data_IF_605808686703
#
_entry.id   IF_605808686703
#
_cell.length_a   1.000
_cell.length_b   1.000
_cell.length_c   1.000
_cell.angle_alpha   90.00
_cell.angle_beta   90.00
_cell.angle_gamma   90.00
#
_symmetry.space_group_name_H-M   'P 1'
#
loop_
_entity.id
_entity.type
_entity.pdbx_description
1 polymer ?
#
# COMPACT_ATOMS: atom_id res chain seq x y z
N UNK A 1 -2.04 -9.38 30.50
CA UNK A 1 -2.13 -10.50 29.87
C UNK A 1 -1.05 -10.84 28.71
N UNK A 2 -1.05 -12.31 28.36
CA UNK A 2 -0.27 -12.88 27.46
C UNK A 2 -0.97 -13.23 26.21
N UNK A 3 -0.07 -12.88 24.96
CA UNK A 3 -0.67 -13.15 24.36
C UNK A 3 -1.41 -14.88 23.37
N UNK A 4 -2.23 -14.86 23.31
CA UNK A 4 -2.47 -16.52 23.04
C UNK A 4 -1.71 -17.24 22.04
N UNK A 5 -1.81 -18.50 21.70
CA UNK A 5 -0.92 -19.20 20.90
C UNK A 5 -1.60 -19.03 19.31
N UNK A 6 -3.02 -18.35 18.96
CA UNK A 6 -3.25 -18.34 17.71
C UNK A 6 -2.93 -16.72 17.26
N UNK A 7 -2.73 -15.86 18.39
CA UNK A 7 -2.38 -14.46 18.85
C UNK A 7 -1.02 -14.47 18.21
N UNK A 8 -0.37 -15.30 18.62
CA UNK A 8 1.40 -15.51 18.74
C UNK A 8 1.65 -15.84 17.50
N UNK A 9 0.62 -16.91 16.54
CA UNK A 9 0.60 -17.57 15.23
C UNK A 9 0.43 -15.98 14.13
N UNK A 10 -0.57 -15.90 14.20
CA UNK A 10 -1.20 -14.45 13.76
C UNK A 10 0.07 -13.27 13.39
N UNK A 11 0.29 -13.23 14.30
CA UNK A 11 1.22 -11.93 14.74
C UNK A 11 2.75 -12.08 14.45
N UNK A 12 3.52 -13.18 14.20
CA UNK A 12 4.59 -13.66 13.91
C UNK A 12 5.60 -12.30 13.26
N UNK A 13 5.06 -12.54 12.24
CA UNK A 13 5.88 -11.17 11.90
C UNK A 13 6.06 -9.67 12.29
N UNK A 14 5.06 -9.73 13.37
CA UNK A 14 5.47 -7.92 13.68
C UNK A 14 5.86 -8.42 15.18
N UNK A 15 5.81 -9.68 15.87
CA UNK A 15 6.92 -9.91 17.18
C UNK A 15 7.94 -10.45 17.13
N UNK A 16 8.57 -10.61 15.81
CA UNK A 16 9.62 -10.74 15.88
C UNK A 16 10.43 -9.43 15.35
N UNK A 17 9.93 -8.32 15.36
CA UNK A 17 10.62 -7.06 14.79
C UNK A 17 10.73 -6.29 16.56
N UNK A 18 12.44 -6.13 16.42
CA UNK A 18 13.05 -5.60 17.68
C UNK A 18 11.52 -4.99 18.35
N UNK A 19 10.88 -3.60 17.68
CA UNK A 19 10.49 -2.47 18.28
C UNK A 19 9.05 -2.95 18.74
N UNK A 20 8.51 -4.07 18.39
CA UNK A 20 7.04 -4.14 18.55
C UNK A 20 7.38 -5.52 19.65
N UNK A 21 7.75 -6.44 19.39
CA UNK A 21 7.31 -8.24 20.12
C UNK A 21 6.20 -8.47 20.75
N UNK A 22 6.16 -9.14 21.57
CA UNK A 22 4.76 -9.58 22.26
C UNK A 22 3.94 -8.33 22.77
N UNK A 23 4.81 -7.56 23.26
CA UNK A 23 4.66 -6.45 24.44
C UNK A 23 3.71 -5.33 23.29
N UNK A 24 4.40 -5.01 22.70
CA UNK A 24 3.94 -4.12 21.32
C UNK A 24 2.75 -4.99 20.86
N UNK A 25 2.53 -5.84 20.31
CA UNK A 25 1.24 -6.60 19.48
C UNK A 25 0.24 -6.43 20.48
N UNK A 26 0.48 -6.68 21.65
CA UNK A 26 -0.59 -6.88 23.00
C UNK A 26 -1.11 -5.25 22.92
N UNK A 27 0.22 -4.26 23.12
CA UNK A 27 -0.29 -2.99 23.42
C UNK A 27 -1.66 -2.75 21.95
N UNK A 28 -1.37 -2.91 20.51
CA UNK A 28 -2.16 -2.61 19.96
C UNK A 28 -3.16 -3.46 19.89
N UNK A 29 -3.21 -4.64 20.53
CA UNK A 29 -4.59 -5.26 20.68
C UNK A 29 -5.48 -4.66 21.83
N UNK A 30 -4.70 -4.15 22.92
CA UNK A 30 -5.52 -3.07 23.59
C UNK A 30 -5.60 -1.88 23.28
N UNK A 31 -5.35 -1.24 21.81
CA UNK A 31 -6.00 0.23 21.29
C UNK A 31 -6.92 0.36 20.96
N UNK A 32 -7.24 1.36 20.61
CA UNK A 32 -8.38 1.75 19.72
C UNK A 32 -8.01 2.96 18.67
N UNK A 33 -8.77 2.82 17.67
CA UNK A 33 -8.44 3.74 16.52
C UNK A 33 -9.99 4.20 15.71
N UNK A 34 -10.30 5.87 15.90
CA UNK A 34 -12.06 5.79 15.64
C UNK A 34 -10.80 6.74 14.20
N UNK A 35 -11.88 6.50 12.85
CA UNK A 35 -11.55 6.72 11.84
C UNK A 35 -12.81 7.22 10.48
N UNK A 36 -12.42 8.33 10.53
CA UNK A 36 -13.78 9.04 9.66
C UNK A 36 -13.42 9.18 8.34
N UNK A 37 -14.14 9.10 6.97
CA UNK A 37 -14.36 9.10 5.70
C UNK A 37 -15.51 9.48 5.27
N UNK A 38 -16.19 10.13 4.00
CA UNK A 38 -16.96 10.12 3.34
C UNK A 38 -17.75 8.94 2.72
N UNK A 39 -17.46 7.91 2.21
CA UNK A 39 -17.28 6.79 1.46
C UNK A 39 -16.22 5.98 1.77
N UNK A 40 -16.73 4.32 0.99
CA UNK A 40 -16.09 3.39 1.42
C UNK A 40 -14.65 3.20 0.48
N UNK A 41 -14.68 4.04 -0.41
CA UNK A 41 -13.49 3.57 -1.01
C UNK A 41 -12.55 4.43 -0.38
N UNK A 42 -13.21 5.30 0.52
CA UNK A 42 -11.66 6.50 1.09
C UNK A 42 -10.76 5.44 2.57
N UNK A 43 -12.11 4.84 2.82
CA UNK A 43 -11.57 4.20 3.74
C UNK A 43 -11.04 2.45 3.62
N UNK A 44 -11.08 2.43 2.77
CA UNK A 44 -11.09 0.72 2.33
C UNK A 44 -9.48 0.16 2.72
N UNK A 45 -8.64 0.94 2.56
CA UNK A 45 -7.14 0.44 2.74
C UNK A 45 -6.86 0.45 4.03
N UNK A 46 -7.53 1.51 4.94
CA UNK A 46 -7.33 2.19 6.05
C UNK A 46 -7.88 0.45 6.60
N UNK A 47 -9.08 1.06 6.91
CA UNK A 47 -9.69 -0.64 7.41
C UNK A 47 -9.00 -1.72 7.44
N UNK A 48 -8.59 -2.39 6.04
CA UNK A 48 -8.31 -3.60 6.22
C UNK A 48 -6.44 -3.34 6.91
N UNK A 49 -5.95 -2.76 6.89
CA UNK A 49 -4.14 -2.17 7.88
C UNK A 49 -4.18 -2.21 9.19
N UNK A 50 -5.36 -1.26 9.55
CA UNK A 50 -5.56 -1.26 11.15
C UNK A 50 -5.98 -2.51 11.42
N UNK A 51 -6.74 -3.48 10.82
CA UNK A 51 -7.30 -4.68 11.15
C UNK A 51 -6.32 -5.78 11.12
N UNK A 52 -5.91 -5.98 9.86
CA UNK A 52 -4.54 -7.11 9.72
C UNK A 52 -3.43 -6.81 11.30
N UNK A 53 -3.34 -5.91 11.21
CA UNK A 53 -2.05 -5.17 12.18
C UNK A 53 -2.44 -5.39 13.42
N UNK A 54 -3.91 -5.58 13.42
CA UNK A 54 -4.40 -5.99 15.13
C UNK A 54 -4.23 -4.76 16.16
N UNK A 55 -4.69 -3.72 15.46
CA UNK A 55 -5.81 -2.19 16.03
C UNK A 55 -7.26 -3.44 17.03
N UNK A 56 -7.31 -3.67 18.45
CA UNK A 56 -7.75 -4.64 19.26
C UNK A 56 -9.66 -3.76 18.70
N UNK A 57 -9.64 -2.72 18.67
CA UNK A 57 -10.82 -1.78 18.63
C UNK A 57 -10.58 -0.80 17.22
N UNK A 58 -11.19 -0.62 15.78
CA UNK A 58 -11.01 0.25 14.86
C UNK A 58 -12.79 0.47 14.95
N UNK A 59 -13.08 2.23 15.06
CA UNK A 59 -14.20 2.76 14.82
C UNK A 59 -14.25 3.22 13.75
N UNK A 60 -15.36 3.19 12.87
CA UNK A 60 -15.47 3.52 11.83
C UNK A 60 -17.17 4.63 11.26
N UNK A 61 -16.47 5.49 11.07
CA UNK A 61 -17.59 6.38 10.21
C UNK A 61 -17.61 6.77 8.99
N UNK A 62 -18.37 6.95 8.66
CA UNK A 62 -19.11 7.14 6.96
C UNK A 62 -20.20 7.50 6.94
N UNK A 63 -19.86 9.13 6.23
CA UNK A 63 -21.26 10.10 5.93
C UNK A 63 -21.66 9.35 4.98
N UNK A 64 -21.34 8.02 3.98
CA UNK A 64 -22.28 7.58 3.41
C UNK A 64 -22.14 6.11 3.53
N UNK A 65 -23.43 5.45 3.22
CA UNK A 65 -23.10 3.65 3.59
C UNK A 65 -23.23 2.92 2.80
N UNK A 66 -22.99 3.18 1.61
CA UNK A 66 -23.06 2.41 0.04
C UNK A 66 -21.49 1.57 0.90
N UNK A 67 -21.49 0.33 0.49
CA UNK A 67 -20.81 -0.55 0.58
C UNK A 67 -20.58 -1.27 2.05
N UNK A 68 -20.38 -0.14 2.91
CA UNK A 68 -20.16 -0.62 4.19
C UNK A 68 -20.42 -1.72 4.99
N UNK A 69 -21.37 -2.77 4.84
CA UNK A 69 -22.24 -3.82 4.78
C UNK A 69 -20.58 -4.77 4.82
N UNK A 70 -20.24 -4.62 3.27
CA UNK A 70 -18.82 -5.60 2.74
C UNK A 70 -17.89 -5.18 3.53
N UNK A 71 -17.29 -4.14 3.12
CA UNK A 71 -16.03 -3.95 3.65
C UNK A 71 -15.87 -4.43 5.26
N UNK A 72 -17.09 -4.05 6.04
CA UNK A 72 -17.32 -4.50 7.74
C UNK A 72 -17.04 -6.04 7.69
N UNK A 73 -17.65 -6.83 7.05
CA UNK A 73 -17.88 -7.94 6.90
C UNK A 73 -16.56 -8.48 6.12
N UNK A 74 -16.13 -8.18 5.72
CA UNK A 74 -14.46 -8.81 5.12
C UNK A 74 -13.12 -8.15 5.95
N UNK A 75 -13.47 -7.07 6.85
CA UNK A 75 -12.45 -6.76 7.61
C UNK A 75 -12.40 -8.02 8.77
N UNK A 76 -13.81 -7.99 9.45
CA UNK A 76 -14.01 -9.12 10.71
C UNK A 76 -13.29 -10.52 10.23
N UNK A 77 -13.68 -10.74 8.88
CA UNK A 77 -12.84 -12.10 8.69
C UNK A 77 -11.65 -12.22 8.14
N UNK A 78 -11.29 -10.82 8.08
CA UNK A 78 -9.34 -10.81 8.03
C UNK A 78 -8.73 -10.98 9.49
N UNK A 79 -9.24 -10.36 10.18
CA UNK A 79 -9.10 -10.79 11.89
C UNK A 79 -10.05 -11.10 12.61
N UNK A 80 -9.93 -11.57 13.13
CA UNK A 80 -10.94 -11.96 14.27
C UNK A 80 -10.68 -11.55 15.89
N UNK A 81 -9.58 -11.07 15.80
CA UNK A 81 -8.73 -10.40 17.20
C UNK A 81 -9.39 -8.86 17.20
N UNK A 82 -10.03 -8.36 15.84
CA UNK A 82 -10.29 -7.07 16.30
C UNK A 82 -11.50 -6.90 16.04
N UNK A 83 -12.27 -5.61 17.37
CA UNK A 83 -13.21 -5.12 17.31
C UNK A 83 -13.48 -4.00 16.12
N UNK A 84 -14.89 -3.99 15.42
CA UNK A 84 -15.40 -3.01 14.22
C UNK A 84 -16.19 -2.38 14.25
N UNK A 85 -17.03 -1.30 14.61
CA UNK A 85 -18.21 -0.55 15.31
C UNK A 85 -17.99 0.35 14.27
N UNK A 86 -19.13 0.50 14.08
CA UNK A 86 -19.87 1.56 13.05
C UNK A 86 -20.43 2.79 14.01
N UNK A 87 -20.12 4.19 14.07
CA UNK A 87 -19.97 5.35 14.49
C UNK A 87 -21.20 6.04 14.33
N UNK A 88 -21.81 6.46 14.60
CA UNK A 88 -22.99 7.58 14.20
C UNK A 88 -23.02 8.75 14.77
N UNK A 89 -22.78 8.86 16.24
CA UNK A 89 -22.94 10.36 16.69
C UNK A 89 -21.87 10.76 17.51
N UNK A 90 -21.58 10.28 18.92
CA UNK A 90 -20.60 10.69 19.54
C UNK A 90 -19.06 9.82 19.24
N UNK A 91 -18.05 10.85 18.81
CA UNK A 91 -16.60 9.85 19.03
C UNK A 91 -16.53 9.38 20.22
N UNK A 92 -16.50 7.62 20.14
CA UNK A 92 -15.75 7.10 21.28
C UNK A 92 -14.51 7.90 21.85
N UNK A 93 -14.32 7.13 23.00
CA UNK A 93 -12.59 7.63 23.79
C UNK A 93 -11.69 6.82 22.45
N UNK A 94 -10.38 6.91 22.25
CA UNK A 94 -9.70 6.61 21.23
C UNK A 94 -8.31 6.75 21.85
N UNK A 95 -7.47 5.55 21.14
CA UNK A 95 -5.89 6.18 21.36
C UNK A 95 -5.81 7.19 20.45
N UNK A 96 -5.74 7.10 19.16
CA UNK A 96 -5.84 7.87 18.14
C UNK A 96 -6.77 8.39 17.14
N UNK A 97 -6.60 9.28 16.08
CA UNK A 97 -8.04 9.42 15.22
C UNK A 97 -7.28 9.84 13.86
N UNK A 98 -8.27 9.44 12.69
CA UNK A 98 -7.47 9.30 11.87
C UNK A 98 -8.79 10.10 10.59
N UNK A 99 -8.70 11.19 10.46
CA UNK A 99 -9.83 11.85 9.34
C UNK A 99 -9.30 11.80 7.93
N UNK A 100 -9.60 11.21 7.20
CA UNK A 100 -9.46 11.14 5.10
C UNK A 100 -10.57 11.49 4.71
N UNK A 101 -10.45 12.24 3.86
CA UNK A 101 -11.58 13.23 2.74
C UNK A 101 -11.23 14.09 2.17
N UNK A 102 -12.22 15.33 1.52
CA UNK A 102 -12.42 16.23 1.31
C UNK A 102 -12.33 17.33 2.05
N UNK A 103 -11.59 18.46 1.94
CA UNK A 103 -11.63 19.57 2.98
C UNK A 103 -13.11 19.94 3.23
N UNK A 104 -14.16 20.03 2.66
CA UNK A 104 -15.42 20.48 3.17
C UNK A 104 -15.80 19.10 4.32
N UNK A 105 -15.43 18.02 3.86
CA UNK A 105 -15.67 16.38 5.06
C UNK A 105 -14.50 17.06 6.34
N UNK A 106 -13.56 16.98 5.95
CA UNK A 106 -12.64 17.55 7.06
C UNK A 106 -13.34 18.57 7.87
N UNK A 107 -13.67 19.63 7.17
CA UNK A 107 -13.92 20.64 7.85
C UNK A 107 -15.17 20.79 8.54
N UNK A 108 -15.96 20.02 8.23
CA UNK A 108 -17.43 19.66 9.21
C UNK A 108 -17.49 18.86 9.87
N UNK A 109 -16.73 17.28 9.89
CA UNK A 109 -16.39 16.55 10.94
C UNK A 109 -15.63 17.33 12.12
N UNK A 110 -14.87 18.12 11.61
CA UNK A 110 -13.83 18.46 12.65
C UNK A 110 -14.45 19.92 13.87
N UNK A 111 -15.27 20.44 12.91
CA UNK A 111 -16.17 21.23 13.66
C UNK A 111 -17.00 20.23 15.05
N UNK A 112 -17.67 19.00 14.71
CA UNK A 112 -17.85 18.20 15.47
C UNK A 112 -17.45 17.43 16.53
N UNK A 113 -15.84 17.12 16.25
CA UNK A 113 -14.99 16.24 16.91
C UNK A 113 -14.19 16.88 17.68
N UNK A 114 -14.19 18.50 18.05
CA UNK A 114 -13.86 19.69 18.70
C UNK A 114 -14.56 19.78 19.97
N UNK A 115 -15.79 18.95 19.39
CA UNK A 115 -16.05 19.21 21.36
C UNK A 115 -16.10 18.19 22.09
N UNK A 116 -15.65 17.11 21.74
CA UNK A 116 -15.09 16.17 22.23
C UNK A 116 -13.67 16.15 23.02
N UNK A 117 -12.89 15.14 23.82
CA UNK A 117 -12.08 15.25 24.13
C UNK A 117 -11.02 15.20 23.59
N UNK A 118 -9.33 15.84 23.49
CA UNK A 118 -8.58 16.14 21.83
C UNK A 118 -7.82 14.52 22.25
N UNK A 119 -7.42 14.30 21.18
CA UNK A 119 -6.69 12.89 20.96
C UNK A 119 -5.69 12.85 19.61
N UNK A 120 -4.46 12.83 20.07
CA UNK A 120 -3.51 13.24 18.26
C UNK A 120 -4.59 12.30 16.94
N UNK A 121 -4.50 13.75 16.06
CA UNK A 121 -5.52 13.30 15.12
C UNK A 121 -5.03 13.91 13.69
N UNK A 122 -4.81 12.27 13.09
CA UNK A 122 -4.23 12.50 11.77
C UNK A 122 -5.07 12.95 10.59
N UNK A 123 -4.76 14.01 9.57
CA UNK A 123 -5.74 14.53 8.44
C UNK A 123 -4.81 13.64 7.23
N UNK A 124 -5.76 13.39 6.70
CA UNK A 124 -5.18 12.94 5.20
C UNK A 124 -6.25 13.99 3.79
N UNK A 125 -5.59 14.94 3.26
CA UNK A 125 -6.25 15.51 2.19
C UNK A 125 -6.00 14.94 1.02
N UNK A 126 -7.20 14.50 0.33
CA UNK A 126 -6.62 13.84 -0.82
C UNK A 126 -8.02 14.74 -2.04
N UNK A 127 -6.93 15.26 -2.82
CA UNK A 127 -7.70 15.65 -3.89
C UNK A 127 -7.07 15.29 -5.17
N UNK A 128 -7.50 14.23 -6.47
CA UNK A 128 -7.53 13.79 -7.34
C UNK A 128 -6.15 12.67 -6.89
N UNK A 129 -5.21 12.66 -7.63
CA UNK A 129 -3.61 12.55 -7.30
C UNK A 129 -2.71 12.81 -6.45
N UNK A 130 -3.37 14.25 -5.94
CA UNK A 130 -2.47 14.37 -4.78
C UNK A 130 -2.73 13.99 -3.30
N UNK A 131 -2.14 14.02 -2.95
CA UNK A 131 -2.83 14.04 -0.90
C UNK A 131 -1.72 14.44 0.03
N UNK A 132 -1.89 15.11 0.77
CA UNK A 132 -1.17 15.83 2.31
C UNK A 132 -1.93 14.96 3.56
N UNK A 133 -0.77 14.78 4.19
CA UNK A 133 -0.77 14.00 5.80
C UNK A 133 -0.55 15.39 6.42
N UNK A 134 -1.07 15.30 7.79
CA UNK A 134 -0.73 16.36 9.34
C UNK A 134 -1.32 15.75 10.13
N UNK A 135 -0.55 15.38 11.11
CA UNK A 135 -0.52 15.23 12.50
C UNK A 135 -0.97 16.03 13.33
N UNK A 136 -2.06 16.32 13.81
CA UNK A 136 -2.04 17.02 14.96
C UNK A 136 -2.27 16.94 16.16
N UNK A 137 -1.82 17.63 17.07
CA UNK A 137 -1.23 17.38 18.75
C UNK A 137 -2.41 17.51 19.62
N UNK A 138 -3.30 18.96 19.59
CA UNK A 138 -4.16 19.79 20.28
C UNK A 138 -5.04 20.44 19.71
N UNK A 139 -6.32 20.78 20.11
CA UNK A 139 -7.43 20.95 19.60
C UNK A 139 -7.11 22.96 19.02
N UNK A 140 -5.73 23.61 19.64
CA UNK A 140 -5.86 24.78 19.08
C UNK A 140 -4.89 25.11 17.44
N UNK A 141 -4.53 24.41 17.36
CA UNK A 141 -3.54 23.43 16.04
C UNK A 141 -4.38 23.14 15.36
N UNK A 142 -5.22 22.73 15.73
CA UNK A 142 -6.46 21.69 14.90
C UNK A 142 -7.17 23.10 14.33
N UNK A 143 -7.98 23.64 15.43
CA UNK A 143 -8.50 24.67 14.92
C UNK A 143 -7.89 25.90 13.63
N UNK A 144 -6.96 26.23 13.91
CA UNK A 144 -6.31 27.14 13.08
C UNK A 144 -6.42 26.64 11.78
N UNK A 145 -5.92 24.79 11.63
CA UNK A 145 -6.06 24.38 10.73
C UNK A 145 -6.93 24.10 9.65
N UNK A 146 -8.13 23.60 10.51
CA UNK A 146 -9.23 23.89 9.80
C UNK A 146 -9.76 25.21 9.03
N UNK A 147 -9.29 26.56 9.61
CA UNK A 147 -9.69 27.51 9.07
C UNK A 147 -9.48 27.74 7.79
N UNK A 148 -7.78 27.12 7.88
CA UNK A 148 -7.02 27.01 6.51
C UNK A 148 -7.92 26.20 5.38
N UNK A 149 -8.50 24.79 5.47
CA UNK A 149 -9.63 24.76 4.51
C UNK A 149 -10.26 25.30 3.50
N UNK A 150 -10.08 25.11 2.20
CA UNK A 150 -10.92 25.40 1.16
C UNK A 150 -12.51 25.43 1.19
N UNK A 151 -13.10 26.41 1.04
CA UNK A 151 -14.45 25.64 0.80
C UNK A 151 -15.15 24.76 -0.09
N UNK A 152 -14.52 24.83 -1.45
CA UNK A 152 -15.09 24.88 -2.83
C UNK A 152 -15.01 23.56 -2.49
N UNK A 153 -16.09 22.79 -3.33
CA UNK A 153 -16.51 21.72 -3.66
C UNK A 153 -15.79 21.48 -5.08
N UNK A 154 -15.30 20.35 -5.89
CA UNK A 154 -14.83 19.82 -6.89
C UNK A 154 -14.88 17.95 -6.99
N UNK A 155 -14.40 17.87 -8.30
CA UNK A 155 -14.80 16.29 -8.57
C UNK A 155 -13.44 15.73 -7.82
N UNK A 156 -13.76 15.04 -6.53
CA UNK A 156 -12.69 14.00 -5.71
C UNK A 156 -12.40 13.18 -6.27
N UNK A 157 -12.99 12.64 -7.37
CA UNK A 157 -13.43 10.68 -7.95
C UNK A 157 -11.86 10.03 -8.41
N UNK A 158 -10.80 9.94 -7.26
CA UNK A 158 -9.85 9.01 -7.68
C UNK A 158 -9.68 7.92 -6.53
N UNK A 159 -10.28 6.49 -6.08
CA UNK A 159 -9.47 5.92 -5.58
C UNK A 159 -8.49 5.90 -5.27
N UNK A 160 -7.61 5.60 -6.11
CA UNK A 160 -6.13 5.23 -5.80
C UNK A 160 -5.48 5.86 -4.65
N UNK A 161 -5.93 7.34 -4.22
CA UNK A 161 -4.80 7.99 -3.62
C UNK A 161 -4.91 7.67 -2.20
N UNK A 162 -6.09 7.68 -1.89
CA UNK A 162 -7.12 7.09 -0.52
C UNK A 162 -6.36 5.66 -0.04
N UNK A 163 -6.15 5.01 -1.16
CA UNK A 163 -5.64 3.71 -0.92
C UNK A 163 -3.97 3.91 -0.20
N UNK A 164 -3.46 4.67 -1.11
CA UNK A 164 -2.05 4.89 -0.47
C UNK A 164 -2.19 5.38 0.62
N UNK A 165 -3.01 6.69 0.83
CA UNK A 165 -2.71 7.37 2.54
C UNK A 165 -3.14 6.87 3.36
N UNK A 166 -4.23 5.74 3.14
CA UNK A 166 -4.69 5.36 4.07
C UNK A 166 -3.98 3.62 4.70
N UNK A 167 -3.07 3.09 3.72
CA UNK A 167 -2.10 2.46 4.21
C UNK A 167 -0.40 2.98 5.31
N UNK A 168 -0.46 4.75 4.86
CA UNK A 168 0.51 5.09 5.19
C UNK A 168 0.02 6.21 6.49
N UNK A 169 -1.52 6.43 6.80
CA UNK A 169 -2.17 6.80 8.15
C UNK A 169 -1.89 5.50 9.08
N UNK A 170 -2.53 4.02 8.41
CA UNK A 170 -2.01 3.35 9.42
C UNK A 170 -1.00 2.77 10.06
N UNK A 171 0.40 3.07 9.39
CA UNK A 171 1.38 3.00 10.36
C UNK A 171 1.44 3.98 11.02
N UNK A 172 1.19 5.11 10.88
CA UNK A 172 1.76 6.33 11.72
C UNK A 172 0.58 5.75 13.13
N UNK A 173 -0.37 5.45 12.84
CA UNK A 173 -1.66 5.06 14.08
C UNK A 173 -0.25 3.89 15.07
N UNK A 174 0.29 3.06 14.10
CA UNK A 174 0.76 2.23 15.08
C UNK A 174 1.97 2.52 15.86
N UNK A 175 2.94 3.79 15.08
CA UNK A 175 4.31 4.44 15.32
C UNK A 175 3.49 5.42 16.44
N UNK A 176 2.24 5.91 16.63
CA UNK A 176 1.69 6.71 17.80
C UNK A 176 1.56 5.51 18.95
N UNK A 177 1.12 4.89 18.91
CA UNK A 177 0.37 3.76 20.29
C UNK A 177 1.43 3.30 20.80
N UNK A 178 2.45 2.70 19.91
CA UNK A 178 3.63 1.84 20.49
C UNK A 178 4.90 2.67 20.94
N UNK A 179 4.75 4.64 20.77
CA UNK A 179 6.01 5.17 20.72
C UNK A 179 6.98 4.75 19.91
N UNK A 180 6.97 4.32 18.97
CA UNK A 180 8.22 3.92 18.16
C UNK A 180 8.40 4.82 16.65
N UNK A 181 9.92 5.11 16.19
CA UNK A 181 10.20 6.11 15.37
C UNK A 181 10.10 7.33 15.47
N UNK A 182 10.13 8.13 14.16
CA UNK A 182 10.34 9.80 14.49
C UNK A 182 8.41 9.86 14.25
N UNK A 183 8.31 11.06 15.29
CA UNK A 183 7.35 11.58 15.34
C UNK A 183 6.84 12.02 14.17
N UNK A 184 5.68 12.30 13.08
CA UNK A 184 5.27 13.14 12.29
C UNK A 184 5.08 14.52 12.74
N UNK A 185 6.14 15.70 12.55
CA UNK A 185 6.18 16.55 12.77
C UNK A 185 5.98 17.68 11.93
N UNK A 186 5.89 17.19 10.44
CA UNK A 186 5.84 18.37 9.31
C UNK A 186 4.24 17.50 8.39
N UNK A 187 4.32 18.45 7.86
CA UNK A 187 3.25 17.75 6.98
C UNK A 187 3.62 17.38 5.48
N UNK A 188 3.50 16.25 5.16
CA UNK A 188 3.77 15.65 3.48
C UNK A 188 2.98 15.57 3.04
N UNK A 189 3.68 16.44 1.56
CA UNK A 189 2.10 16.30 0.18
C UNK A 189 2.93 15.27 -0.70
N UNK A 190 2.35 14.97 -1.49
CA UNK A 190 2.45 13.88 -2.18
C UNK A 190 1.76 14.13 -3.32
N UNK A 191 2.30 14.48 -4.51
CA UNK A 191 2.18 14.24 -5.99
C UNK A 191 2.68 13.23 -6.66
N UNK A 192 1.58 11.81 -6.66
CA UNK A 192 1.81 10.62 -7.23
C UNK A 192 1.96 10.23 -8.61
N UNK A 193 1.89 11.41 -9.00
CA UNK A 193 2.31 11.19 -11.30
C UNK A 193 3.58 11.63 -11.20
N UNK A 194 3.65 12.88 -10.83
CA UNK A 194 5.07 13.71 -10.68
C UNK A 194 6.40 12.62 -9.82
N UNK A 195 5.76 11.88 -8.93
CA UNK A 195 6.97 11.42 -8.01
C UNK A 195 7.49 12.56 -6.87
N UNK A 196 6.67 13.47 -6.54
CA UNK A 196 7.03 14.83 -5.76
C UNK A 196 6.35 14.55 -4.54
N UNK A 197 7.35 13.96 -3.52
CA UNK A 197 7.47 13.96 -2.12
C UNK A 197 7.98 15.34 -1.41
N UNK A 198 7.27 16.04 -0.95
CA UNK A 198 7.51 17.59 -0.41
C UNK A 198 7.10 17.33 1.33
N UNK A 199 8.10 17.68 2.02
CA UNK A 199 7.61 18.57 3.55
C UNK A 199 7.80 19.53 3.18
N UNK A 200 6.61 20.50 4.23
CA UNK A 200 6.24 21.41 4.88
C UNK A 200 6.25 21.79 6.20
N UNK A 201 6.69 22.67 6.89
CA UNK A 201 6.42 23.33 8.38
C UNK A 201 5.32 23.48 8.44
N UNK A 202 4.37 22.83 9.77
CA UNK A 202 3.71 23.48 10.36
C UNK A 202 3.17 24.91 9.80
N UNK A 203 4.16 25.82 10.15
CA UNK A 203 3.80 27.13 9.66
C UNK A 203 3.89 27.46 8.23
N UNK A 204 3.67 26.32 7.60
CA UNK A 204 3.75 26.52 6.49
C UNK A 204 2.38 26.18 5.44
N UNK A 205 0.96 25.51 6.37
CA UNK A 205 0.02 24.96 6.12
C UNK A 205 -0.75 24.98 5.21
N UNK A 206 -0.46 26.49 4.72
CA UNK A 206 -1.24 27.23 3.47
C UNK A 206 -0.23 26.45 2.50
N UNK A 207 0.64 26.81 2.27
CA UNK A 207 1.79 26.02 0.95
C UNK A 207 1.39 24.40 0.63
N UNK A 208 1.29 24.01 1.64
CA UNK A 208 1.30 22.49 2.07
C UNK A 208 -0.72 21.87 1.57
N UNK A 209 -1.28 22.97 1.62
CA UNK A 209 -2.74 22.64 1.30
C UNK A 209 -2.92 22.77 -0.63
N UNK A 210 -1.94 24.43 -0.83
CA UNK A 210 -2.38 25.12 -1.75
C UNK A 210 -1.38 23.55 -3.04
N UNK A 211 -0.29 22.92 -2.35
CA UNK A 211 0.48 21.89 -3.36
C UNK A 211 -0.48 20.53 -3.83
N UNK A 212 -1.42 20.62 -3.34
CA UNK A 212 -2.31 19.55 -3.73
C UNK A 212 -4.16 20.03 -4.01
N UNK A 213 -4.04 21.24 -4.13
CA UNK A 213 -5.09 22.26 -5.13
C UNK A 213 -4.43 22.23 -6.07
N UNK A 214 -4.70 20.96 -7.38
CA UNK A 214 -4.33 21.29 -8.51
C UNK A 214 -5.48 21.40 -9.83
N UNK A 215 -6.09 22.14 -10.82
CA UNK A 215 -6.89 22.09 -11.66
C UNK A 215 -7.22 20.21 -12.02
N UNK A 216 -8.24 19.96 -12.42
CA UNK A 216 -8.81 18.60 -12.48
C UNK A 216 -7.79 17.71 -14.00
N UNK A 217 -7.14 16.72 -13.60
CA UNK A 217 -6.52 15.83 -14.57
C UNK A 217 -7.12 14.57 -14.41
N UNK A 218 -8.15 14.26 -15.55
CA UNK A 218 -9.02 12.87 -15.61
C UNK A 218 -8.23 12.06 -15.86
N UNK A 219 -8.60 10.64 -15.00
CA UNK A 219 -7.88 9.76 -14.94
C UNK A 219 -7.46 9.20 -16.87
N UNK A 220 -6.20 8.41 -17.02
CA UNK A 220 -6.89 8.06 -18.16
C UNK A 220 -6.83 6.54 -18.33
N UNK A 221 -8.04 6.26 -19.43
CA UNK A 221 -8.29 4.72 -19.41
C UNK A 221 -7.42 3.57 -19.17
N UNK A 222 -7.63 2.92 -18.16
CA UNK A 222 -6.63 1.58 -18.14
C UNK A 222 -6.88 -0.01 -18.51
N UNK A 223 -8.79 0.41 -19.19
CA UNK A 223 -9.26 -0.98 -19.07
C UNK A 223 -9.30 -2.00 -20.23
N UNK A 224 -7.73 -1.29 -20.92
CA UNK A 224 -7.02 -2.31 -22.01
C UNK A 224 -6.01 -2.99 -21.28
N UNK A 225 -5.76 -2.55 -20.28
CA UNK A 225 -4.15 -3.10 -19.90
C UNK A 225 -4.58 -5.01 -19.36
N UNK A 226 -3.37 -5.35 -19.15
CA UNK A 226 -3.49 -6.62 -18.90
C UNK A 226 -2.13 -6.67 -18.38
N UNK A 227 -2.23 -6.59 -16.53
CA UNK A 227 -1.14 -6.67 -15.87
C UNK A 227 -0.99 -8.39 -15.27
N UNK A 228 0.87 -8.81 -15.31
CA UNK A 228 0.22 -10.24 -14.23
C UNK A 228 1.22 -9.51 -13.32
N UNK A 229 0.24 -9.89 -12.34
CA UNK A 229 0.98 -9.71 -10.25
C UNK A 229 1.79 -11.02 -10.19
N UNK A 230 2.60 -11.38 -10.07
CA UNK A 230 3.89 -12.56 -9.48
C UNK A 230 3.61 -12.31 -8.04
N UNK A 231 2.74 -13.44 -7.17
CA UNK A 231 2.90 -13.31 -5.75
C UNK A 231 1.61 -12.47 -5.36
N UNK A 232 0.70 -13.03 -4.61
CA UNK A 232 -0.66 -12.99 -3.48
C UNK A 232 -0.73 -12.48 -2.86
N UNK A 233 0.57 -12.30 -2.59
CA UNK A 233 1.18 -12.18 -1.20
C UNK A 233 0.92 -10.54 -0.39
N UNK A 234 1.97 -10.05 0.78
CA UNK A 234 1.85 -8.61 1.18
C UNK A 234 1.63 -7.48 0.64
N UNK A 235 2.61 -7.63 -0.62
CA UNK A 235 2.64 -6.73 -1.64
C UNK A 235 1.47 -6.85 -3.05
N UNK A 236 0.89 -8.20 -3.43
CA UNK A 236 0.25 -8.51 -4.09
C UNK A 236 -0.92 -8.27 -4.10
N UNK A 237 -1.01 -8.21 -2.55
CA UNK A 237 -2.25 -7.83 -2.12
C UNK A 237 -3.13 -6.67 -2.25
N UNK A 238 -2.33 -5.22 -2.41
CA UNK A 238 -2.92 -4.20 -2.25
C UNK A 238 -2.22 -3.46 -3.71
N UNK A 239 -1.79 -3.97 -5.10
CA UNK A 239 -1.71 -4.00 -5.95
C UNK A 239 -2.72 -4.72 -6.63
N UNK A 240 -3.50 -5.93 -6.52
CA UNK A 240 -4.22 -6.23 -7.05
C UNK A 240 -5.58 -5.62 -6.48
N UNK A 241 -5.82 -5.26 -5.32
CA UNK A 241 -6.69 -4.41 -5.05
C UNK A 241 -6.83 -2.65 -5.93
N UNK A 242 -5.52 -2.26 -5.70
CA UNK A 242 -5.68 -1.05 -6.32
C UNK A 242 -6.09 -1.12 -8.14
N UNK A 243 -5.39 -1.99 -8.89
CA UNK A 243 -6.09 -2.22 -9.78
C UNK A 243 -7.11 -2.71 -10.30
N UNK A 244 -7.72 -3.25 -9.73
CA UNK A 244 -9.10 -3.24 -9.57
C UNK A 244 -10.01 -1.95 -9.89
N UNK A 245 -10.10 -1.97 -8.26
CA UNK A 245 -10.54 -0.59 -8.14
C UNK A 245 -10.33 0.85 -9.67
N UNK A 246 -8.84 1.27 -10.24
CA UNK A 246 -8.89 1.40 -11.16
C UNK A 246 -9.27 1.44 -13.00
N UNK A 247 -10.03 -0.38 -12.18
CA UNK A 247 -10.24 -0.29 -13.59
C UNK A 247 -9.83 -1.03 -14.74
N UNK A 248 -8.86 -2.04 -14.39
CA UNK A 248 -7.39 -2.71 -15.53
C UNK A 248 -8.35 -3.43 -15.91
N UNK A 249 -8.25 -4.05 -17.78
CA UNK A 249 -9.51 -4.80 -18.24
C UNK A 249 -8.97 -6.41 -17.61
N UNK A 250 -7.75 -6.66 -17.16
CA UNK A 250 -7.29 -8.24 -16.78
C UNK A 250 -6.15 -8.32 -15.77
N UNK A 251 -6.10 -9.07 -15.05
CA UNK A 251 -5.30 -8.80 -13.96
C UNK A 251 -4.68 -10.64 -14.34
N UNK A 252 -3.54 -10.55 -14.84
CA UNK A 252 -3.39 -12.33 -13.78
C UNK A 252 -2.95 -12.53 -12.85
N UNK A 253 -2.90 -13.84 -11.75
CA UNK A 253 -3.08 -13.52 -10.57
C UNK A 253 -1.64 -14.80 -10.40
N UNK A 254 -0.63 -14.98 -10.24
CA UNK A 254 0.56 -16.19 -10.13
C UNK A 254 0.48 -16.07 -8.97
N UNK A 255 0.34 -17.40 -8.08
CA UNK A 255 0.71 -17.68 -6.54
C UNK A 255 0.42 -19.12 -6.25
N UNK A 256 1.77 -20.02 -6.15
CA UNK A 256 1.40 -21.52 -5.76
C UNK A 256 0.91 -21.18 -4.19
N UNK A 257 1.19 -20.82 -3.29
CA UNK A 257 1.00 -21.03 -1.99
C UNK A 257 -0.38 -20.89 -1.67
N UNK A 258 -0.95 -21.28 -0.38
CA UNK A 258 -2.70 -21.48 0.40
C UNK A 258 -2.49 -20.05 1.65
N UNK A 259 -3.80 -19.65 1.69
CA UNK A 259 -3.74 -18.59 2.97
C UNK A 259 -3.42 -19.48 4.13
N UNK A 260 -2.12 -18.52 4.69
CA UNK A 260 -2.01 -19.01 6.33
C UNK A 260 -2.37 -17.82 7.47
N UNK A 261 -2.81 -18.70 8.34
CA UNK A 261 -2.70 -17.49 9.33
C UNK A 261 -1.82 -16.15 9.83
N UNK A 262 -0.55 -16.66 9.68
CA UNK A 262 0.62 -16.12 9.95
C UNK A 262 0.99 -15.07 8.82
N UNK A 263 -0.08 -15.01 7.78
CA UNK A 263 0.29 -13.68 6.60
C UNK A 263 -0.75 -13.06 6.77
N UNK A 264 -1.87 -13.17 7.38
CA UNK A 264 -3.12 -12.16 7.53
C UNK A 264 -2.80 -10.96 8.09
N UNK A 265 -1.34 -10.44 8.79
CA UNK A 265 -1.27 -9.48 9.46
C UNK A 265 -1.09 -8.82 8.32
N UNK A 266 -0.68 -9.03 6.93
CA UNK A 266 -0.36 -7.72 6.19
C UNK A 266 -1.38 -8.64 4.68
N UNK A 267 -1.53 -9.21 4.39
CA UNK A 267 -1.91 -9.88 3.05
C UNK A 267 -3.33 -9.83 2.98
N UNK A 268 -4.06 -8.47 3.35
CA UNK A 268 -5.45 -7.96 2.97
C UNK A 268 -6.02 -8.84 2.09
N UNK A 269 -5.77 -9.32 1.20
CA UNK A 269 -6.88 -10.13 0.57
C UNK A 269 -7.41 -10.93 0.12
N UNK A 270 -7.19 -11.79 1.54
CA UNK A 270 -6.99 -13.33 2.20
C UNK A 270 -7.89 -12.96 3.83
N UNK A 271 -8.61 -13.93 4.02
CA UNK A 271 -9.49 -14.21 5.51
C UNK A 271 -9.09 -15.14 6.35
N UNK A 272 -9.17 -15.23 7.61
CA UNK A 272 -9.68 -16.66 8.31
C UNK A 272 -10.62 -17.85 7.84
N UNK A 273 -11.45 -17.29 7.13
CA UNK A 273 -12.54 -18.30 6.43
C UNK A 273 -11.87 -18.64 4.94
N UNK A 274 -10.71 -18.42 4.63
CA UNK A 274 -10.33 -18.83 3.33
C UNK A 274 -8.60 -19.36 3.74
N UNK A 275 -8.22 -19.80 5.15
CA UNK A 275 -7.57 -19.78 5.22
C UNK A 275 -7.33 -21.53 4.74
N UNK A 276 -6.41 -21.94 4.19
CA UNK A 276 -5.93 -23.34 3.18
C UNK A 276 -6.50 -23.39 1.75
N UNK A 277 -7.03 -22.56 1.62
CA UNK A 277 -7.36 -22.27 -0.40
C UNK A 277 -6.20 -21.16 -0.90
N UNK A 278 -5.92 -21.84 -2.21
CA UNK A 278 -4.72 -21.08 -2.95
C UNK A 278 -5.17 -19.85 -2.78
N UNK A 279 -4.13 -18.90 -2.75
CA UNK A 279 -3.63 -17.71 -2.76
C UNK A 279 -4.37 -17.36 -3.63
N UNK A 280 -3.75 -17.29 -5.21
CA UNK A 280 -4.47 -16.42 -5.99
C UNK A 280 -6.14 -16.74 -6.43
N UNK A 281 -6.26 -18.09 -5.99
CA UNK A 281 -8.46 -17.85 -6.38
C UNK A 281 -8.37 -17.41 -4.99
N UNK A 282 -8.20 -17.19 -3.36
CA UNK A 282 -8.98 -16.34 -2.44
C UNK A 282 -8.60 -14.97 -3.11
N UNK A 283 -7.68 -14.54 -3.37
CA UNK A 283 -7.36 -12.80 -4.12
C UNK A 283 -8.99 -12.97 -4.94
N UNK A 284 -8.54 -13.61 -6.22
CA UNK A 284 -9.60 -13.34 -7.12
C UNK A 284 -11.10 -13.90 -7.00
N UNK A 285 -11.42 -14.24 -5.50
CA UNK A 285 -12.96 -14.63 -4.94
C UNK A 285 -13.01 -12.98 -4.49
N UNK A 286 -12.51 -12.38 -4.00
CA UNK A 286 -12.43 -10.71 -2.88
C UNK A 286 -12.66 -9.87 -4.44
N UNK A 287 -11.19 -9.84 -5.72
CA UNK A 287 -11.44 -8.90 -6.21
C UNK A 287 -12.65 -8.64 -7.61
N UNK A 288 -13.38 -10.11 -7.40
CA UNK A 288 -14.24 -10.10 -7.82
C UNK A 288 -15.69 -9.41 -7.42
N UNK A 289 -15.57 -9.44 -6.04
CA UNK A 289 -16.84 -8.97 -5.45
C UNK A 289 -16.22 -7.24 -5.60
N UNK A 290 -15.04 -6.72 -5.60
CA UNK A 290 -15.27 -5.16 -5.66
C UNK A 290 -15.22 -4.60 -6.86
N UNK A 291 -14.64 -5.53 -8.07
CA UNK A 291 -15.57 -4.97 -9.48
C UNK A 291 -16.05 -6.30 -10.41
N UNK A 292 -16.73 -6.68 -10.21
CA UNK A 292 -17.86 -7.95 -11.24
C UNK A 292 -17.21 -8.10 -12.97
N UNK A 293 -16.87 -6.80 -13.85
CA UNK A 293 -16.44 -6.55 -15.06
C UNK A 293 -14.98 -7.28 -14.90
N UNK A 294 -14.22 -7.13 -13.83
CA UNK A 294 -12.54 -7.19 -13.82
C UNK A 294 -12.33 -8.44 -14.61
N UNK A 295 -11.58 -8.89 -15.78
CA UNK A 295 -11.28 -10.45 -16.11
C UNK A 295 -9.63 -10.49 -14.89
N UNK A 296 -10.28 -12.05 -14.35
CA UNK A 296 -9.08 -12.38 -13.41
C UNK A 296 -8.41 -13.52 -13.94
N UNK A 297 -7.56 -13.54 -14.40
CA UNK A 297 -6.88 -15.57 -15.06
C UNK A 297 -5.77 -15.48 -13.84
N UNK A 298 -5.88 -17.07 -12.90
CA UNK A 298 -5.44 -17.52 -11.95
C UNK A 298 -4.08 -18.16 -12.22
N UNK A 299 -3.00 -18.61 -12.13
CA UNK A 299 -2.24 -19.18 -12.41
C UNK A 299 -1.53 -20.22 -11.16
N UNK A 300 -1.89 -21.28 -10.95
CA UNK A 300 -1.89 -21.73 -9.12
C UNK A 300 -0.32 -22.52 -9.54
N UNK A 301 0.40 -22.06 -9.76
CA UNK A 301 2.28 -23.09 -10.21
C UNK A 301 3.14 -21.84 -9.67
N UNK A 302 4.30 -22.90 -9.24
CA UNK A 302 5.79 -21.83 -9.09
C UNK A 302 6.30 -21.34 -9.90
N UNK A 303 6.22 -20.47 -10.39
CA UNK A 303 7.57 -19.47 -11.74
C UNK A 303 8.52 -20.23 -11.84
N UNK A 304 8.55 -20.78 -12.83
CA UNK A 304 9.90 -21.60 -13.66
C UNK A 304 10.33 -21.10 -14.50
N UNK A 305 11.37 -21.26 -15.05
CA UNK A 305 12.10 -20.95 -16.74
C UNK A 305 11.24 -21.59 -18.25
N UNK A 306 10.97 -22.74 -17.63
CA UNK A 306 9.95 -23.89 -18.38
C UNK A 306 8.82 -22.90 -18.68
N UNK A 307 7.60 -22.45 -17.46
CA UNK A 307 6.83 -21.73 -17.66
C UNK A 307 6.70 -19.89 -17.75
N UNK A 308 7.83 -19.79 -17.53
CA UNK A 308 8.01 -17.88 -17.61
C UNK A 308 7.42 -17.43 -18.86
N UNK A 309 8.08 -18.04 -19.70
CA UNK A 309 7.77 -17.08 -21.13
C UNK A 309 6.27 -17.25 -21.44
N UNK A 310 5.76 -18.29 -21.11
CA UNK A 310 4.53 -19.07 -21.66
C UNK A 310 3.27 -17.93 -21.11
N UNK A 311 3.50 -17.67 -19.54
CA UNK A 311 2.86 -16.98 -18.95
C UNK A 311 3.24 -15.49 -19.05
N UNK A 312 3.73 -15.28 -19.07
CA UNK A 312 4.39 -13.49 -19.01
C UNK A 312 4.34 -12.78 -20.56
N UNK A 313 4.07 -13.49 -22.26
CA UNK A 313 3.57 -13.05 -23.09
C UNK A 313 2.45 -12.51 -23.60
N UNK A 314 1.63 -13.10 -22.09
CA UNK A 314 0.02 -13.26 -22.35
C UNK A 314 -0.49 -11.43 -21.87
N UNK A 315 0.70 -11.07 -21.05
CA UNK A 315 0.32 -9.79 -20.68
C UNK A 315 1.36 -8.52 -21.19
N UNK A 316 0.76 -7.09 -20.89
CA UNK A 316 1.38 -5.98 -21.37
C UNK A 316 2.51 -5.29 -20.51
N UNK A 317 2.22 -6.06 -18.98
CA UNK A 317 3.29 -5.45 -18.13
C UNK A 317 3.19 -6.42 -16.81
N UNK A 318 4.54 -6.97 -16.13
CA UNK A 318 4.59 -7.37 -15.01
C UNK A 318 4.82 -6.93 -13.86
N UNK A 319 4.24 -7.31 -12.47
CA UNK A 319 4.67 -6.85 -10.88
C UNK A 319 5.38 -7.83 -10.56
N UNK A 320 6.37 -7.74 -9.87
CA UNK A 320 7.24 -8.78 -8.92
C UNK A 320 6.76 -8.31 -7.52
N UNK A 321 5.50 -9.19 -7.14
CA UNK A 321 5.02 -9.27 -5.75
C UNK A 321 5.28 -10.47 -4.84
N UNK A 322 6.78 -10.26 -5.16
CA UNK A 322 7.85 -11.96 -4.78
C UNK A 322 8.56 -11.85 -3.65
N UNK A 323 8.78 -12.89 -2.51
CA UNK A 323 9.92 -12.81 -1.69
C UNK A 323 10.70 -13.33 -1.38
N UNK A 324 11.51 -13.61 -2.90
CA UNK A 324 12.51 -14.94 -3.08
C UNK A 324 13.37 -14.12 -3.83
N UNK A 325 14.93 -14.51 -4.16
CA UNK A 325 15.77 -13.74 -4.65
C UNK A 325 16.16 -14.37 -6.44
N UNK A 326 16.02 -16.11 -6.23
CA UNK A 326 15.76 -16.47 -7.40
C UNK A 326 14.59 -15.90 -8.46
N UNK A 327 13.39 -15.57 -8.04
CA UNK A 327 12.17 -15.38 -8.82
C UNK A 327 12.14 -13.86 -9.38
N UNK A 328 12.73 -13.22 -8.68
CA UNK A 328 13.49 -11.58 -9.07
C UNK A 328 13.61 -11.79 -10.27
N UNK A 329 14.96 -12.56 -9.86
CA UNK A 329 16.28 -12.97 -11.46
C UNK A 329 15.54 -13.20 -12.32
N UNK A 330 14.74 -14.27 -12.16
CA UNK A 330 13.77 -15.26 -12.97
C UNK A 330 12.50 -14.24 -13.98
N UNK A 331 12.26 -13.21 -13.41
CA UNK A 331 11.26 -12.41 -13.64
C UNK A 331 11.73 -11.27 -14.43
N UNK A 332 13.02 -11.10 -13.80
CA UNK A 332 13.61 -9.33 -14.79
C UNK A 332 14.49 -9.88 -15.88
N UNK A 333 14.73 -11.17 -16.17
CA UNK A 333 15.49 -12.02 -17.22
C UNK A 333 14.12 -12.33 -18.25
N UNK A 334 12.87 -13.24 -17.96
CA UNK A 334 12.04 -13.03 -18.68
C UNK A 334 11.60 -11.92 -19.28
N UNK A 335 11.51 -10.58 -18.56
CA UNK A 335 10.79 -9.50 -19.23
C UNK A 335 12.01 -8.87 -20.03
N UNK A 336 13.09 -8.59 -19.62
CA UNK A 336 13.93 -8.29 -20.65
C UNK A 336 13.76 -9.11 -21.93
N UNK A 337 13.80 -10.71 -22.04
CA UNK A 337 13.78 -11.29 -23.74
C UNK A 337 12.60 -10.93 -24.20
N UNK A 338 11.32 -11.00 -23.02
CA UNK A 338 10.15 -10.47 -23.82
C UNK A 338 9.56 -8.77 -24.02
N UNK A 339 10.60 -8.29 -23.90
CA UNK A 339 10.51 -6.97 -23.52
C UNK A 339 9.17 -6.30 -23.05
N UNK A 340 8.78 -6.81 -21.89
CA UNK A 340 7.57 -6.53 -21.07
C UNK A 340 8.34 -5.98 -20.12
N UNK A 341 8.03 -4.45 -19.34
CA UNK A 341 8.05 -3.39 -18.19
C UNK A 341 7.74 -4.28 -16.97
N UNK A 342 8.80 -4.49 -15.90
CA UNK A 342 8.69 -5.08 -15.19
C UNK A 342 8.44 -3.93 -13.59
N UNK A 343 7.78 -3.58 -13.01
CA UNK A 343 7.86 -3.31 -11.55
C UNK A 343 8.38 -4.12 -10.77
N UNK A 344 9.24 -3.74 -9.41
CA UNK A 344 10.12 -4.43 -8.61
C UNK A 344 9.81 -3.52 -7.35
N UNK A 345 9.40 -4.37 -6.24
CA UNK A 345 9.78 -3.55 -4.76
C UNK A 345 10.51 -4.57 -3.89
N UNK A 346 10.79 -3.92 -3.12
CA UNK A 346 11.30 -4.68 -1.93
C UNK A 346 11.44 -3.87 -0.60
N UNK A 347 10.90 -5.34 -0.05
CA UNK A 347 10.52 -4.70 1.84
C UNK A 347 11.57 -5.02 3.06
N UNK A 348 11.69 -4.40 3.86
CA UNK A 348 12.23 -5.15 5.42
C UNK A 348 12.10 -4.40 6.55
N UNK A 349 11.27 -5.21 7.22
CA UNK A 349 11.39 -4.67 8.75
C UNK A 349 9.88 -3.03 8.35
N UNK A 350 10.45 -1.94 8.54
CA UNK A 350 9.93 -1.09 8.12
C UNK A 350 10.44 -0.01 7.04
N UNK A 351 11.04 -0.63 5.95
CA UNK A 351 11.57 -0.26 4.83
C UNK A 351 11.06 -0.83 4.06
N UNK A 352 10.78 0.06 2.78
CA UNK A 352 11.22 -0.46 0.79
C UNK A 352 11.36 0.29 0.51
N UNK A 353 11.81 -0.60 -0.93
CA UNK A 353 12.54 -0.30 -2.11
C UNK A 353 11.75 -0.36 -3.28
N UNK A 354 11.37 0.84 -4.20
CA UNK A 354 10.67 0.15 -5.43
C UNK A 354 11.60 0.80 -6.72
N UNK A 355 11.45 0.14 -7.93
CA UNK A 355 12.55 0.56 -9.22
C UNK A 355 10.87 -0.17 -10.30
N UNK A 356 11.05 0.62 -11.49
CA UNK A 356 10.57 0.62 -12.76
C UNK A 356 11.63 0.15 -14.04
N UNK A 357 11.49 -1.04 -14.56
CA UNK A 357 12.22 -1.93 -15.17
C UNK A 357 11.76 -1.84 -16.42
N UNK A 358 12.11 -1.16 -17.39
CA UNK A 358 11.98 -0.95 -19.10
C UNK A 358 13.19 -1.26 -19.48
N UNK A 359 13.07 -2.82 -20.11
CA UNK A 359 13.88 -3.33 -21.12
C UNK A 359 14.36 -2.61 -22.06
N UNK A 360 15.54 -2.54 -22.04
CA UNK A 360 16.43 -1.63 -23.38
C UNK A 360 16.15 0.08 -23.65
N UNK A 361 15.63 0.24 -22.27
CA UNK A 361 15.49 2.24 -22.26
C UNK A 361 16.34 2.41 -20.48
N UNK A 362 16.75 1.20 -19.98
CA UNK A 362 17.39 2.13 -18.82
C UNK A 362 18.11 0.81 -18.22
N UNK A 363 18.37 0.61 -16.76
CA UNK A 363 18.92 -0.28 -15.43
C UNK A 363 17.38 -1.53 -15.65
N UNK A 364 18.27 -2.67 -15.15
CA UNK A 364 17.75 -3.55 -15.27
C UNK A 364 17.87 -4.14 -13.76
N UNK A 365 17.36 -5.05 -13.37
CA UNK A 365 17.66 -5.85 -11.80
C UNK A 365 18.62 -6.25 -11.43
N UNK A 366 19.35 -6.55 -12.73
CA UNK A 366 21.05 -7.53 -12.35
C UNK A 366 21.56 -6.09 -12.30
N UNK A 367 21.30 -4.67 -13.41
CA UNK A 367 22.16 -3.55 -12.60
C UNK A 367 22.14 -3.01 -11.44
N UNK A 368 21.21 -3.24 -10.72
CA UNK A 368 21.02 -2.79 -8.97
C UNK A 368 21.74 -3.94 -7.89
N UNK A 369 21.99 -4.88 -8.43
CA UNK A 369 21.94 -6.12 -7.74
C UNK A 369 22.29 -7.41 -9.13
N UNK A 370 24.14 -7.36 -9.10
CA UNK A 370 24.80 -8.15 -9.95
C UNK A 370 25.14 -9.71 -8.94
N UNK A 371 25.29 -9.67 -8.35
CA UNK A 371 25.07 -11.25 -7.36
C UNK A 371 24.50 -11.68 -6.64
N UNK A 372 23.99 -13.24 -7.39
CA UNK A 372 23.08 -13.37 -6.16
C UNK A 372 24.00 -14.18 -4.73
N UNK A 373 25.02 -14.39 -4.79
CA UNK A 373 25.99 -15.55 -3.70
C UNK A 373 25.26 -14.16 -2.73
N UNK A 374 25.43 -15.41 -1.68
CA UNK A 374 25.33 -14.15 -0.19
C UNK A 374 24.01 -14.04 0.25
N UNK A 375 22.94 -13.61 -0.50
CA UNK A 375 21.56 -13.37 0.39
C UNK A 375 20.95 -14.25 1.00
N UNK A 376 21.09 -14.95 2.10
CA UNK A 376 20.30 -15.71 2.80
C UNK A 376 19.47 -14.89 4.41
N UNK A 377 18.28 -14.15 3.28
CA UNK A 377 17.42 -13.35 4.02
C UNK A 377 16.56 -14.23 5.16
N UNK A 378 17.18 -14.22 6.06
CA UNK A 378 16.07 -15.02 7.15
C UNK A 378 14.70 -13.98 7.04
N UNK A 379 13.71 -14.43 6.96
CA UNK A 379 12.67 -14.27 6.48
C UNK A 379 12.24 -13.09 7.72
N UNK A 380 12.71 -11.49 7.42
CA UNK A 380 12.41 -10.51 8.30
C UNK A 380 11.04 -10.32 9.35
N UNK A 381 10.99 -9.58 10.12
CA UNK A 381 10.00 -8.66 10.72
C UNK A 381 9.57 -8.04 10.00
N UNK A 382 8.17 -7.65 9.46
CA UNK A 382 7.94 -6.96 8.64
C UNK A 382 6.31 -5.63 9.38
N UNK A 383 6.40 -4.81 9.40
CA UNK A 383 5.21 -3.91 9.95
C UNK A 383 4.06 -4.33 8.65
N UNK A 384 3.37 -5.05 8.78
CA UNK A 384 1.92 -5.04 7.67
C UNK A 384 1.55 -4.24 6.87
N UNK A 385 1.65 -2.57 7.14
CA UNK A 385 1.29 -2.24 6.28
C UNK A 385 2.29 -1.31 5.18
N UNK A 386 3.53 -1.89 5.91
CA UNK A 386 4.58 -1.49 4.39
C UNK A 386 4.67 -2.04 3.30
N UNK A 387 4.04 -3.30 3.31
CA UNK A 387 4.17 -3.66 1.99
C UNK A 387 2.62 -3.33 1.05
N UNK A 388 1.88 -2.87 2.10
CA UNK A 388 0.74 -2.01 1.47
C UNK A 388 0.87 -0.82 0.80
N UNK A 389 1.79 0.08 1.52
CA UNK A 389 2.20 1.29 0.91
C UNK A 389 3.35 0.67 -0.45
N UNK A 390 4.29 -0.04 -0.27
CA UNK A 390 5.75 -0.37 -1.43
C UNK A 390 4.12 -1.04 -2.89
N UNK A 391 3.10 -2.18 -2.59
CA UNK A 391 2.53 -2.34 -3.48
C UNK A 391 1.56 -1.56 -3.76
N UNK A 392 1.14 -0.95 -3.15
CA UNK A 392 0.27 0.72 -3.98
C UNK A 392 1.20 1.40 -5.06
N UNK A 393 2.88 1.66 -4.63
CA UNK A 393 3.34 2.36 -5.20
C UNK A 393 3.53 1.70 -6.71
N UNK A 394 3.37 0.03 -6.81
CA UNK A 394 3.90 -0.72 -7.67
C UNK A 394 2.79 -0.28 -8.62
N UNK A 395 1.74 -0.79 -8.15
CA UNK A 395 0.10 -0.38 -9.04
C UNK A 395 0.23 1.24 -9.50
N UNK A 396 0.63 2.14 -9.11
CA UNK A 396 0.82 3.46 -9.16
C UNK A 396 1.72 3.59 -10.48
N UNK A 397 3.15 2.78 -10.42
CA UNK A 397 3.74 2.50 -11.71
C UNK A 397 3.27 1.51 -12.79
N UNK A 398 2.54 0.72 -12.69
CA UNK A 398 1.76 0.09 -12.90
C UNK A 398 0.93 0.99 -14.15
N UNK A 399 0.25 1.74 -13.35
CA UNK A 399 -0.82 2.86 -14.07
C UNK A 399 0.29 3.51 -15.13
N UNK A 400 0.89 4.17 -14.99
CA UNK A 400 1.76 4.74 -15.60
C UNK A 400 2.66 4.91 -16.56
N UNK A 401 2.90 3.35 -16.65
CA UNK A 401 3.29 2.54 -17.48
C UNK A 401 2.72 2.63 -18.38
N UNK A 402 1.66 2.11 -18.46
CA UNK A 402 0.48 1.55 -19.00
C UNK A 402 -0.60 2.84 -20.27
N UNK A 403 -0.44 3.60 -19.15
CA UNK A 403 -1.11 4.87 -19.59
C UNK A 403 0.02 6.31 -20.56
N UNK A 404 1.49 6.05 -19.76
CA UNK A 404 1.69 6.97 -20.43
C UNK A 404 1.96 8.37 -19.54
N UNK A 405 1.16 8.29 -18.68
CA UNK A 405 0.66 9.38 -17.79
C UNK A 405 2.31 9.80 -16.63
N UNK A 406 2.92 10.79 -16.43
CA UNK A 406 3.17 11.43 -15.14
C UNK A 406 4.88 10.91 -15.67
N UNK A 407 5.45 10.72 -14.51
CA UNK A 407 6.99 10.47 -14.29
C UNK A 407 7.12 8.82 -13.49
N UNK A 408 7.78 8.20 -14.62
CA UNK A 408 8.25 6.76 -13.66
C UNK A 408 9.43 6.65 -12.71
N UNK A 409 9.24 5.70 -11.91
CA UNK A 409 10.65 5.26 -11.65
C UNK A 409 12.04 4.34 -12.63
N UNK A 410 11.60 5.02 -13.60
CA UNK A 410 12.88 4.10 -14.63
C UNK A 410 13.93 5.26 -14.60
N UNK A 411 15.38 4.26 -14.17
CA UNK A 411 16.63 4.57 -13.81
C UNK A 411 16.48 5.61 -12.19
N UNK A 412 15.48 5.41 -11.22
CA UNK A 412 15.29 5.32 -10.30
C UNK A 412 15.29 4.57 -9.07
N UNK A 413 15.69 4.64 -7.87
CA UNK A 413 15.45 3.75 -6.79
C UNK A 413 14.56 4.27 -5.70
N UNK A 414 13.39 4.34 -5.23
CA UNK A 414 12.62 4.69 -4.79
C UNK A 414 13.19 3.99 -3.36
N UNK A 415 13.32 4.49 -2.09
CA UNK A 415 13.51 4.45 -0.43
C UNK A 415 12.68 4.86 0.43
N UNK A 416 11.59 4.18 0.78
CA UNK A 416 10.63 4.20 1.65
C UNK A 416 11.22 3.84 3.43
N UNK A 417 11.03 4.70 4.48
CA UNK A 417 11.06 4.65 5.67
C UNK A 417 10.17 4.76 6.33
N UNK A 418 9.51 3.49 7.19
CA UNK A 418 8.13 3.48 7.65
C UNK A 418 8.36 3.95 9.06
N UNK A 419 9.35 4.38 9.75
CA UNK A 419 9.54 4.99 10.97
C UNK A 419 9.81 6.05 11.12
N UNK A 420 10.22 6.57 10.17
CA UNK A 420 10.77 7.89 9.55
C UNK A 420 9.46 9.09 8.90
N UNK A 421 8.98 7.98 8.37
CA UNK A 421 8.11 8.35 7.13
C UNK A 421 8.71 9.16 6.01
N UNK A 422 9.52 8.96 5.62
CA UNK A 422 10.48 9.66 4.39
C UNK A 422 10.84 8.31 3.38
N UNK A 423 10.64 9.41 1.88
CA UNK A 423 10.91 8.93 1.14
C UNK A 423 12.06 9.84 0.03
N UNK A 424 13.24 8.98 -0.39
CA UNK A 424 14.26 9.18 -1.02
C UNK A 424 14.02 8.79 -2.48
N UNK A 425 14.89 9.65 -3.03
CA UNK A 425 14.29 9.15 -5.14
C UNK A 425 16.08 9.28 -5.25
N UNK A 426 16.81 8.28 -5.66
CA UNK A 426 17.97 8.15 -6.10
C UNK A 426 18.13 7.37 -7.47
N UNK A 427 18.70 8.52 -8.13
CA UNK A 427 19.34 8.09 -9.40
C UNK A 427 19.97 6.75 -9.74
N UNK A 428 19.30 5.72 -10.62
CA UNK A 428 20.36 5.14 -11.28
C UNK A 428 20.41 4.61 -12.41
N UNK A 429 21.74 4.60 -13.04
CA UNK A 429 22.27 4.06 -14.09
C UNK A 429 22.31 3.06 -14.61
N UNK A 430 22.36 2.34 -15.99
CA UNK A 430 22.31 1.19 -16.61
C UNK A 430 24.00 0.73 -16.64
N UNK A 431 24.10 0.17 -15.82
CA UNK A 431 25.54 -1.22 -15.85
C UNK A 431 25.82 -1.22 -17.22
N UNK A 432 27.26 -0.82 -17.75
CA UNK A 432 27.64 -1.19 -18.85
C UNK A 432 28.32 -2.82 -18.72
N UNK A 433 28.64 -3.24 -17.73
CA UNK A 433 28.71 -4.58 -17.33
C UNK A 433 27.93 -5.63 -17.50
N UNK A 434 26.80 -5.25 -17.53
CA UNK A 434 25.48 -5.80 -16.97
C UNK A 434 25.43 -7.04 -17.65
N UNK A 435 25.45 -8.19 -16.98
CA UNK A 435 25.23 -9.24 -17.68
C UNK A 435 24.51 -9.79 -18.38
N UNK A 436 23.33 -9.22 -18.44
CA UNK A 436 21.63 -9.60 -19.48
C UNK A 436 21.85 -8.00 -20.55
N UNK A 437 21.89 -6.81 -19.91
CA UNK A 437 21.47 -5.81 -20.48
C UNK A 437 22.51 -4.91 -21.02
N UNK A 438 24.10 -5.39 -20.66
CA UNK A 438 25.64 -4.91 -20.67
C UNK A 438 25.76 -4.60 -22.15
N UNK A 439 26.74 -4.05 -22.82
CA UNK A 439 27.42 -3.99 -23.87
C UNK A 439 27.72 -5.22 -23.94
N UNK A 440 28.53 -5.99 -23.65
CA UNK A 440 28.73 -7.59 -23.98
C UNK A 440 28.52 -8.77 -23.39
N UNK A 441 26.96 -8.91 -23.30
CA UNK A 441 26.03 -9.81 -22.37
C UNK A 441 26.26 -11.11 -22.32
N UNK A 442 26.04 -11.43 -21.03
CA UNK A 442 26.69 -13.23 -21.03
C UNK A 442 25.29 -14.02 -20.80
N UNK A 443 24.70 -13.71 -20.67
CA UNK A 443 23.04 -14.02 -20.54
C UNK A 443 22.00 -13.59 -21.78
N UNK A 444 22.27 -14.98 -21.89
CA UNK A 444 21.77 -15.08 -23.96
C UNK A 444 20.17 -15.74 -23.75
N UNK A 445 19.90 -16.54 -22.77
CA UNK A 445 18.88 -16.78 -22.03
C UNK A 445 18.54 -16.70 -21.37
N UNK A 446 17.00 -17.90 -21.01
CA UNK A 446 17.01 -17.37 -19.68
C UNK A 446 17.19 -18.79 -18.97
N UNK A 447 17.65 -18.15 -17.56
CA UNK A 447 18.60 -19.43 -16.60
C UNK A 447 17.94 -19.76 -16.31
N UNK A 448 18.52 -21.31 -15.19
CA UNK A 448 17.70 -21.95 -13.90
C UNK A 448 17.62 -20.72 -12.65
#
# INVERSE_FOLDING_TARGET
>A
MVLTKEQSSRYLRHIIIPEIRDQGQKKLLEASVSIYGENVKELFSLVLYLTAMGIGQVNCYFQKDDGVALLISQAKDLNTDVRIELIRDKSPESNFRIVLGSPPFIKRISKHLLKDNFVPTLFSLVKQWKFALNLLRDSEDMLEFIELLPEEEGEWDISFPFLLSGALCSIEAVKEILNIGNKLEKILSFDLLNLDIKDYHKSESIKAIKSINSEYEKPTDISQGKILVVGAGGLGSPVSIALTMIGVGTIGLLDFDVVELSNLNRQVLHSTSRIGMLKAESAKYILKKLNPQIKINTHNVNLTKENAIEIIKEYDLVIAAVDNIETRYLLNDACYFLKKPLIESGILRFHGTSTTIIPEKGHCYRCLYPNIDGMSLKAPGILGAVPGVMGLIEALEAYKVITGTGTTLKNKLLLFDGLDMEFDIIKIEKNPECPICGENPTITKLQD
#
